data_IF_419187422075
#
_entry.id   IF_419187422075
#
_cell.length_a   1.000
_cell.length_b   1.000
_cell.length_c   1.000
_cell.angle_alpha   90.00
_cell.angle_beta   90.00
_cell.angle_gamma   90.00
#
_symmetry.space_group_name_H-M   'P 1'
#
loop_
_entity.id
_entity.type
_entity.pdbx_description
1 polymer ?
#
# COMPACT_ATOMS: atom_id res chain seq x y z
N UNK A 1 -3.70 16.36 11.35
CA UNK A 1 -4.72 16.69 12.19
C UNK A 1 -5.25 15.56 13.03
N UNK A 2 -5.00 13.98 12.71
CA UNK A 2 -5.60 13.49 13.69
C UNK A 2 -4.57 13.07 14.86
N UNK A 3 -3.34 12.76 14.96
CA UNK A 3 -2.45 13.26 15.91
C UNK A 3 -3.04 13.97 17.04
N UNK A 4 -2.85 15.03 16.61
CA UNK A 4 -3.06 16.27 17.41
C UNK A 4 -4.65 16.58 18.15
N UNK A 5 -5.30 15.71 18.15
CA UNK A 5 -7.04 15.63 18.57
C UNK A 5 -6.57 14.56 19.41
N UNK A 6 -6.22 13.92 18.90
CA UNK A 6 -6.08 12.21 19.53
C UNK A 6 -5.48 12.34 21.47
N UNK A 7 -4.05 13.10 21.39
CA UNK A 7 -3.17 13.94 22.14
C UNK A 7 -3.82 15.27 22.83
N UNK A 8 -5.00 15.29 22.75
CA UNK A 8 -5.53 16.61 23.00
C UNK A 8 -6.90 15.94 23.79
N UNK A 9 -7.25 15.01 23.32
CA UNK A 9 -8.29 14.35 24.26
C UNK A 9 -7.96 13.98 25.14
N UNK A 10 -6.67 12.58 25.33
CA UNK A 10 -6.22 11.77 26.08
C UNK A 10 -5.51 13.33 27.26
N UNK A 11 -5.08 14.42 27.34
CA UNK A 11 -4.90 15.64 28.27
C UNK A 11 -6.21 16.15 28.86
N UNK A 12 -6.97 16.52 27.84
CA UNK A 12 -8.57 16.92 28.75
C UNK A 12 -9.09 15.70 29.50
N UNK A 13 -8.95 14.70 29.47
CA UNK A 13 -9.52 13.18 30.21
C UNK A 13 -8.79 13.31 31.60
N UNK A 14 -7.59 14.22 31.66
CA UNK A 14 -7.15 13.98 33.00
C UNK A 14 -7.50 15.20 34.03
N UNK A 15 -8.12 16.35 33.29
CA UNK A 15 -7.98 17.88 33.46
C UNK A 15 -9.76 17.61 33.72
N UNK A 16 -10.30 17.10 33.40
CA UNK A 16 -11.84 16.89 33.42
C UNK A 16 -12.35 16.72 35.08
N UNK A 17 -12.65 17.66 35.90
CA UNK A 17 -13.23 17.37 37.13
C UNK A 17 -14.21 17.12 37.27
N UNK A 18 -15.34 17.71 36.68
CA UNK A 18 -16.62 17.20 36.65
C UNK A 18 -17.47 16.16 35.90
N UNK A 19 -18.45 15.52 36.24
CA UNK A 19 -19.39 14.19 35.50
C UNK A 19 -19.75 14.85 34.40
N UNK A 20 -20.15 15.68 33.95
CA UNK A 20 -20.48 16.33 32.57
C UNK A 20 -19.68 16.71 31.46
N UNK A 21 -17.79 16.55 32.34
CA UNK A 21 -16.95 16.68 31.18
C UNK A 21 -16.63 15.25 31.03
N UNK A 22 -16.68 14.57 31.88
CA UNK A 22 -16.65 12.63 31.57
C UNK A 22 -17.42 12.38 30.82
N UNK A 23 -18.51 13.04 30.72
CA UNK A 23 -19.72 12.40 29.96
C UNK A 23 -19.16 12.93 28.18
N UNK A 24 -18.87 14.51 28.25
CA UNK A 24 -18.56 14.75 27.10
C UNK A 24 -17.78 13.93 26.23
N UNK A 25 -15.87 13.41 27.00
CA UNK A 25 -14.84 12.87 27.07
C UNK A 25 -15.29 11.80 26.24
N UNK A 26 -15.73 10.71 27.14
CA UNK A 26 -16.84 9.47 26.77
C UNK A 26 -17.48 9.53 25.53
N UNK A 27 -18.37 10.65 24.92
CA UNK A 27 -19.00 10.36 23.29
C UNK A 27 -17.93 11.17 22.46
N UNK A 28 -16.60 11.92 23.04
CA UNK A 28 -15.90 12.31 22.08
C UNK A 28 -15.03 11.28 22.21
N UNK A 29 -14.36 10.11 22.98
CA UNK A 29 -14.05 8.73 22.50
C UNK A 29 -14.34 7.64 21.53
N UNK A 30 -16.00 7.84 21.99
CA UNK A 30 -16.91 6.82 21.12
C UNK A 30 -16.87 7.53 19.75
N UNK A 31 -16.93 8.54 19.41
CA UNK A 31 -17.20 8.97 18.04
C UNK A 31 -15.72 9.05 17.39
N UNK A 32 -14.70 9.28 18.39
CA UNK A 32 -12.93 8.81 17.61
C UNK A 32 -12.66 7.49 17.20
N UNK A 33 -13.63 6.63 17.92
CA UNK A 33 -13.41 5.31 17.58
C UNK A 33 -14.33 5.05 16.97
N UNK A 34 -15.60 5.49 16.46
CA UNK A 34 -16.72 5.24 15.39
C UNK A 34 -16.08 5.79 13.86
N UNK A 35 -15.32 6.67 13.95
CA UNK A 35 -14.35 7.92 13.14
C UNK A 35 -12.92 7.21 13.34
N UNK A 36 -12.97 5.85 12.69
CA UNK A 36 -11.27 6.03 12.31
C UNK A 36 -11.07 6.68 11.08
N UNK A 37 -10.24 7.70 11.16
CA UNK A 37 -9.59 8.40 9.55
C UNK A 37 -9.94 7.20 8.79
N UNK A 38 -9.97 7.27 7.31
CA UNK A 38 -10.21 6.15 6.32
C UNK A 38 -8.48 7.11 6.02
N UNK A 39 -7.67 5.59 6.53
CA UNK A 39 -6.28 5.88 6.32
C UNK A 39 -6.23 5.00 4.95
N UNK A 40 -6.30 6.07 3.32
CA UNK A 40 -6.08 5.71 2.16
C UNK A 40 -4.40 4.93 2.14
N UNK A 41 -4.69 3.51 1.92
CA UNK A 41 -3.18 3.15 1.84
C UNK A 41 -3.26 2.09 0.54
N UNK A 42 -2.14 2.96 -0.43
CA UNK A 42 -1.67 2.98 -1.82
C UNK A 42 -0.70 2.28 -2.11
N UNK A 43 -1.09 0.66 -2.15
CA UNK A 43 -0.35 -0.44 -2.60
C UNK A 43 -0.02 -0.20 -3.81
N UNK A 44 1.38 -0.60 -4.40
CA UNK A 44 1.80 -0.60 -5.65
C UNK A 44 1.94 -2.24 -6.50
N UNK A 45 0.76 -1.77 -7.56
CA UNK A 45 0.53 -3.44 -8.33
C UNK A 45 1.32 -3.23 -8.93
N UNK A 46 2.13 -4.62 -9.31
CA UNK A 46 3.32 -4.59 -10.40
C UNK A 46 2.51 -6.14 -11.79
N UNK A 47 2.57 -5.54 -12.91
CA UNK A 47 1.30 -6.65 -13.56
C UNK A 47 2.82 -7.72 -14.21
N UNK A 48 2.09 -9.20 -13.67
CA UNK A 48 3.22 -10.25 -13.91
C UNK A 48 2.61 -11.07 -15.67
N UNK A 49 1.46 -10.02 -16.27
CA UNK A 49 1.09 -10.34 -17.62
C UNK A 49 0.44 -9.23 -18.36
N UNK A 50 0.61 -9.19 -19.94
CA UNK A 50 -0.54 -7.85 -20.07
C UNK A 50 -2.01 -7.79 -20.27
N UNK A 51 -2.47 -8.34 -19.37
CA UNK A 51 -3.91 -8.00 -18.92
C UNK A 51 -4.20 -6.84 -18.47
N UNK A 52 -5.36 -5.80 -18.51
CA UNK A 52 -6.04 -4.75 -18.18
C UNK A 52 -5.62 -4.89 -16.10
N UNK A 53 -5.69 -3.53 -16.09
CA UNK A 53 -5.65 -3.94 -14.12
C UNK A 53 -7.01 -4.47 -13.92
N UNK A 54 -8.49 -4.11 -14.61
CA UNK A 54 -9.35 -4.83 -13.81
C UNK A 54 -9.38 -6.56 -13.51
N UNK A 55 -8.54 -6.90 -14.02
CA UNK A 55 -7.91 -8.44 -13.78
C UNK A 55 -7.35 -8.71 -12.68
N UNK A 56 -6.09 -7.67 -12.40
CA UNK A 56 -5.59 -8.31 -11.41
C UNK A 56 -5.71 -8.09 -9.94
N UNK A 57 -6.63 -7.47 -9.86
CA UNK A 57 -7.46 -7.27 -8.60
C UNK A 57 -9.11 -7.77 -8.41
N UNK A 58 -8.81 -8.76 -7.51
CA UNK A 58 -10.39 -9.59 -7.60
C UNK A 58 -10.82 -8.65 -6.04
N UNK A 59 -11.73 -7.75 -6.25
CA UNK A 59 -12.40 -6.56 -5.79
C UNK A 59 -13.56 -7.64 -4.77
N UNK A 60 -13.99 -8.54 -4.44
CA UNK A 60 -14.68 -9.82 -4.00
C UNK A 60 -14.11 -10.73 -3.30
N UNK A 61 -12.07 -10.91 -3.21
CA UNK A 61 -12.02 -11.69 -2.38
C UNK A 61 -12.13 -11.16 -1.08
N UNK A 62 -12.30 -12.24 -0.04
CA UNK A 62 -11.99 -11.95 1.30
C UNK A 62 -11.03 -12.56 2.06
N UNK A 63 -9.90 -12.10 1.12
CA UNK A 63 -8.50 -12.44 1.75
C UNK A 63 -8.41 -10.38 2.71
N UNK A 64 -8.21 -11.11 4.25
CA UNK A 64 -7.79 -10.65 5.06
C UNK A 64 -6.73 -10.05 5.00
N UNK A 65 -6.17 -8.46 5.35
CA UNK A 65 -4.68 -8.11 5.18
C UNK A 65 -4.74 -6.43 5.75
N UNK A 66 -3.76 -6.16 6.43
CA UNK A 66 -3.44 -5.11 7.17
C UNK A 66 -2.65 -4.00 6.31
N UNK A 67 -3.34 -3.41 5.64
CA UNK A 67 -2.88 -2.32 4.04
C UNK A 67 -2.24 -1.59 5.18
N UNK A 68 -2.92 -0.88 5.96
CA UNK A 68 -2.65 0.08 7.01
C UNK A 68 -1.47 -0.03 7.52
N UNK A 69 -1.11 -1.09 8.49
CA UNK A 69 0.12 -1.20 9.16
C UNK A 69 -0.76 -1.09 10.89
N UNK A 70 -1.57 -1.03 11.04
CA UNK A 70 -2.72 -1.01 12.16
C UNK A 70 -2.43 -2.02 13.07
N UNK A 71 -2.49 -2.98 12.59
CA UNK A 71 -3.00 -4.40 13.53
C UNK A 71 -4.32 -4.76 12.74
N UNK A 72 -5.27 -4.39 12.16
CA UNK A 72 -6.60 -4.56 11.64
C UNK A 72 -6.67 -5.01 10.01
N UNK A 73 -6.72 -6.05 9.82
CA UNK A 73 -6.40 -7.12 8.55
C UNK A 73 -8.32 -7.20 8.09
N UNK A 74 -8.40 -6.28 7.45
CA UNK A 74 -9.31 -6.61 6.23
C UNK A 74 -10.15 -6.66 5.02
N UNK A 75 -11.11 -7.42 4.49
CA UNK A 75 -10.81 -7.64 2.89
C UNK A 75 -11.43 -6.56 2.23
N UNK A 76 -10.29 -6.40 1.36
CA UNK A 76 -10.57 -5.03 1.23
C UNK A 76 -10.63 -5.29 -0.77
N UNK A 77 -10.41 -6.24 -1.04
CA UNK A 77 -9.85 -6.58 -2.64
C UNK A 77 -8.53 -7.50 -2.59
N UNK A 78 -7.95 -8.27 -2.89
CA UNK A 78 -6.42 -8.62 -3.38
C UNK A 78 -6.51 -9.04 -4.75
N UNK A 79 -4.79 -9.54 -5.21
CA UNK A 79 -4.54 -9.81 -5.98
C UNK A 79 -4.76 -10.63 -6.66
N UNK A 80 -4.78 -11.15 -7.70
CA UNK A 80 -5.03 -12.30 -8.81
C UNK A 80 -3.16 -12.87 -9.16
N UNK A 81 -3.58 -14.07 -9.83
CA UNK A 81 -2.25 -14.49 -10.39
C UNK A 81 -1.15 -13.89 -11.45
N UNK A 82 -1.93 -12.47 -11.81
CA UNK A 82 -1.90 -12.09 -12.99
C UNK A 82 -0.50 -10.97 -12.33
N UNK A 83 -0.67 -10.68 -11.29
CA UNK A 83 -0.11 -9.44 -10.73
C UNK A 83 0.84 -10.17 -9.21
N UNK A 84 1.82 -8.90 -9.03
CA UNK A 84 2.00 -9.10 -7.74
C UNK A 84 2.30 -7.85 -7.02
N UNK A 85 2.29 -7.76 -5.63
CA UNK A 85 2.53 -6.63 -4.98
C UNK A 85 4.59 -6.08 -5.01
N UNK A 86 4.60 -5.08 -5.00
CA UNK A 86 5.93 -4.07 -4.94
C UNK A 86 5.97 -4.16 -3.46
N UNK A 87 6.97 -4.68 -3.00
CA UNK A 87 7.45 -4.74 -1.92
C UNK A 87 8.75 -4.51 -1.43
N UNK A 88 9.17 -4.07 -0.40
CA UNK A 88 10.77 -3.88 0.45
C UNK A 88 11.03 -4.61 1.38
N UNK A 89 11.66 -5.72 1.09
CA UNK A 89 12.59 -6.61 1.38
C UNK A 89 14.38 -6.74 0.69
N UNK A 90 15.12 -5.75 1.74
CA UNK A 90 16.61 -5.65 1.22
C UNK A 90 17.23 -6.55 2.09
N UNK A 91 16.56 -7.40 3.06
CA UNK A 91 17.44 -8.50 3.41
C UNK A 91 16.75 -10.02 3.16
N UNK A 92 15.48 -10.18 1.99
CA UNK A 92 15.58 -11.07 1.42
C UNK A 92 14.97 -12.11 2.66
N UNK A 93 14.28 -11.50 3.72
CA UNK A 93 13.72 -12.67 4.33
C UNK A 93 12.37 -13.22 4.13
N UNK A 94 11.99 -12.19 3.16
CA UNK A 94 10.41 -13.23 2.44
C UNK A 94 9.47 -12.71 3.21
N UNK A 95 9.48 -11.96 4.58
CA UNK A 95 8.47 -11.69 5.71
C UNK A 95 7.72 -10.14 5.13
N UNK A 96 6.26 -10.43 4.68
CA UNK A 96 5.51 -8.98 4.77
C UNK A 96 4.11 -9.12 5.12
N UNK A 97 4.53 -8.51 6.31
CA UNK A 97 3.62 -8.02 7.87
C UNK A 97 2.19 -7.32 7.40
N UNK A 98 2.49 -6.22 7.04
CA UNK A 98 1.59 -5.04 6.82
C UNK A 98 2.06 -4.66 5.92
N UNK A 99 1.38 -3.37 5.14
CA UNK A 99 1.50 -2.07 4.13
C UNK A 99 2.85 -1.33 4.48
N UNK A 100 3.33 -1.59 5.64
CA UNK A 100 4.74 -0.86 5.97
C UNK A 100 5.93 -2.05 5.19
N UNK A 101 5.80 -3.05 4.62
CA UNK A 101 6.09 -3.86 4.36
C UNK A 101 6.21 -3.62 2.33
N UNK A 102 5.35 -2.87 2.26
CA UNK A 102 4.56 -3.03 0.95
C UNK A 102 5.27 -1.18 0.17
N UNK A 103 5.72 -1.20 -0.68
CA UNK A 103 5.53 0.31 -1.44
C UNK A 103 4.48 0.56 -1.90
N UNK A 104 3.76 2.32 -1.11
CA UNK A 104 2.96 2.73 -1.21
C UNK A 104 2.69 3.56 -0.20
N UNK A 105 1.54 4.29 -0.26
CA UNK A 105 1.09 5.63 1.05
C UNK A 105 1.71 5.50 2.78
N UNK A 106 2.53 4.02 3.03
CA UNK A 106 2.27 3.81 4.09
C UNK A 106 4.17 2.86 4.58
N UNK A 107 4.83 2.79 3.49
CA UNK A 107 6.18 2.75 3.41
C UNK A 107 6.92 3.04 4.44
N UNK A 108 7.55 2.11 5.15
CA UNK A 108 8.68 2.26 6.13
C UNK A 108 8.04 2.53 7.21
N UNK A 109 6.41 2.85 7.70
CA UNK A 109 5.83 3.91 8.63
C UNK A 109 5.91 5.01 8.39
N UNK A 110 6.72 5.40 6.93
CA UNK A 110 6.23 6.79 6.95
C UNK A 110 4.91 7.12 5.90
N UNK A 111 4.78 8.33 5.91
CA UNK A 111 3.15 8.63 5.80
C UNK A 111 3.94 9.03 3.91
N UNK A 112 3.62 8.94 3.24
CA UNK A 112 3.83 9.63 1.48
C UNK A 112 2.35 9.73 1.09
N UNK A 113 2.42 10.90 -0.25
CA UNK A 113 0.99 10.88 -1.04
C UNK A 113 0.37 9.64 -1.45
N UNK A 114 1.28 8.97 -2.12
CA UNK A 114 1.56 7.90 -2.95
C UNK A 114 2.75 7.01 -2.79
N UNK A 115 2.57 5.64 -4.12
CA UNK A 115 3.62 5.02 -3.83
C UNK A 115 4.74 5.20 -4.77
N UNK A 116 4.29 6.26 -5.57
CA UNK A 116 5.24 6.71 -6.46
C UNK A 116 6.18 7.71 -5.91
N UNK A 117 5.40 8.66 -4.40
CA UNK A 117 6.29 9.70 -3.86
C UNK A 117 7.65 8.59 -3.14
N UNK A 118 6.99 7.40 -2.59
CA UNK A 118 7.95 6.52 -1.50
C UNK A 118 9.01 6.12 -3.03
N UNK A 119 9.03 5.60 -3.95
CA UNK A 119 9.69 5.75 -5.26
C UNK A 119 10.64 6.36 -5.50
N UNK A 120 10.33 7.66 -5.88
CA UNK A 120 10.87 8.84 -5.49
C UNK A 120 11.89 9.04 -4.77
N UNK A 121 11.76 8.78 -3.15
CA UNK A 121 12.86 8.89 -2.51
C UNK A 121 14.17 7.94 -2.58
N UNK A 122 13.38 6.86 -3.47
CA UNK A 122 14.86 5.56 -3.74
C UNK A 122 15.49 5.99 -4.95
N UNK A 123 15.23 7.16 -5.80
CA UNK A 123 15.93 7.98 -7.30
C UNK A 123 16.69 8.55 -6.85
N UNK A 124 18.07 8.12 -6.54
CA UNK A 124 19.54 8.86 -5.78
C UNK A 124 19.58 9.98 -6.89
N UNK A 125 19.88 9.85 -8.14
CA UNK A 125 19.77 9.91 -9.20
C UNK A 125 19.04 11.37 -9.73
N UNK A 126 17.54 11.30 -9.48
CA UNK A 126 16.60 12.18 -9.65
C UNK A 126 16.31 12.03 -11.29
N UNK A 127 16.56 10.81 -11.97
CA UNK A 127 15.91 10.79 -13.49
C UNK A 127 14.90 10.50 -13.64
N UNK A 128 14.33 10.22 -12.66
CA UNK A 128 13.09 9.76 -12.86
C UNK A 128 12.56 8.39 -13.06
N UNK A 129 13.61 7.35 -12.93
CA UNK A 129 13.28 6.20 -13.07
C UNK A 129 14.77 5.22 -11.86
N UNK A 130 14.10 4.25 -10.86
CA UNK A 130 15.09 3.56 -10.50
C UNK A 130 15.89 2.50 -11.43
N UNK A 131 16.48 2.68 -11.77
CA UNK A 131 17.79 1.38 -12.24
C UNK A 131 18.69 0.82 -11.09
N UNK A 132 19.49 -0.08 -11.70
CA UNK A 132 20.80 -1.07 -10.96
C UNK A 132 20.71 -0.62 -9.65
N UNK A 133 21.39 -0.43 -9.05
CA UNK A 133 22.01 -0.50 -7.86
C UNK A 133 20.13 0.46 -6.69
N UNK A 134 19.34 1.21 -7.07
CA UNK A 134 18.48 1.56 -6.99
C UNK A 134 17.32 0.65 -6.65
N UNK A 135 17.15 -0.42 -7.49
CA UNK A 135 16.24 -1.42 -7.58
C UNK A 135 16.61 -2.52 -6.43
N UNK A 136 17.50 -2.38 -5.68
CA UNK A 136 17.91 -3.07 -4.34
C UNK A 136 16.94 -3.21 -3.08
N UNK A 137 17.08 -4.05 -2.83
CA UNK A 137 15.88 -4.44 -1.93
C UNK A 137 14.38 -3.68 -2.13
N UNK A 138 14.05 -4.03 -3.44
CA UNK A 138 12.88 -3.72 -4.47
C UNK A 138 12.22 -5.68 -4.45
N UNK A 139 11.44 -6.05 -3.87
CA UNK A 139 11.04 -7.18 -4.49
C UNK A 139 9.83 -7.27 -4.75
N UNK A 140 8.92 -8.59 -5.53
CA UNK A 140 7.65 -8.67 -5.38
C UNK A 140 7.01 -9.94 -4.77
N UNK A 141 6.30 -9.38 -4.21
CA UNK A 141 5.44 -10.55 -3.26
C UNK A 141 3.90 -10.87 -4.48
N UNK A 142 3.96 -12.46 -4.88
CA UNK A 142 3.25 -13.04 -5.56
C UNK A 142 2.65 -14.46 -4.59
N UNK A 143 1.30 -13.89 -3.96
CA UNK A 143 0.58 -14.35 -3.10
C UNK A 143 -0.21 -15.61 -4.35
N UNK A 144 0.36 -16.80 -5.09
CA UNK A 144 0.32 -17.71 -5.29
C UNK A 144 -1.47 -18.67 -4.82
N UNK A 145 -1.47 -18.75 -3.40
CA UNK A 145 -2.26 -19.39 -2.82
C UNK A 145 -3.52 -18.10 -2.65
N UNK A 146 -3.41 -17.23 -2.43
CA UNK A 146 -4.49 -16.14 -2.20
C UNK A 146 -4.85 -15.91 -0.90
N UNK A 147 -3.94 -16.15 0.01
CA UNK A 147 -4.56 -16.62 1.64
C UNK A 147 -3.56 -15.12 2.52
N UNK A 148 -3.00 -14.40 1.34
CA UNK A 148 -3.03 -12.67 2.15
C UNK A 148 -1.65 -13.03 3.48
N UNK A 149 -1.09 -14.30 3.61
CA UNK A 149 0.20 -14.43 4.15
C UNK A 149 1.32 -14.24 3.05
N UNK A 150 2.76 -14.04 3.41
CA UNK A 150 3.89 -14.23 3.10
C UNK A 150 4.33 -15.29 3.16
N UNK A 151 4.37 -16.66 1.98
CA UNK A 151 4.68 -17.92 2.37
C UNK A 151 6.08 -18.42 1.63
N UNK A 152 6.57 -19.14 2.08
CA UNK A 152 8.09 -19.61 1.64
C UNK A 152 8.21 -19.42 0.10
N UNK A 153 9.24 -18.70 -0.84
CA UNK A 153 9.50 -18.95 -2.26
C UNK A 153 8.59 -17.52 -2.93
N UNK A 154 7.87 -17.07 -2.31
CA UNK A 154 6.37 -16.15 -2.97
C UNK A 154 7.06 -14.64 -2.89
N UNK A 155 7.85 -13.89 -2.06
CA UNK A 155 8.68 -13.08 -2.44
C UNK A 155 10.26 -13.45 -2.63
N UNK A 156 10.13 -12.63 -3.96
CA UNK A 156 11.53 -12.74 -4.49
C UNK A 156 11.84 -11.30 -5.30
N UNK A 157 13.36 -11.11 -5.31
CA UNK A 157 14.12 -9.93 -5.53
C UNK A 157 13.45 -9.24 -7.02
N UNK A 158 13.14 -7.69 -7.02
CA UNK A 158 12.61 -7.75 -8.70
C UNK A 158 13.34 -7.93 -9.69
N UNK A 159 14.77 -7.94 -9.61
CA UNK A 159 15.10 -8.63 -10.55
C UNK A 159 15.14 -9.79 -10.79
N UNK A 160 14.78 -10.80 -10.25
CA UNK A 160 15.12 -12.17 -10.76
C UNK A 160 13.42 -12.44 -11.35
N UNK A 161 12.70 -11.36 -11.27
CA UNK A 161 11.80 -11.43 -12.77
C UNK A 161 11.85 -10.34 -13.57
N UNK A 162 13.36 -10.24 -13.78
CA UNK A 162 14.03 -9.51 -14.95
C UNK A 162 13.82 -8.18 -15.05
N UNK A 163 13.19 -7.61 -13.87
CA UNK A 163 13.02 -5.90 -13.57
C UNK A 163 13.76 -4.93 -13.36
N UNK A 164 14.54 -4.37 -14.54
CA UNK A 164 15.97 -3.35 -14.78
C UNK A 164 15.38 -1.63 -14.61
N UNK A 165 14.28 -1.46 -15.01
CA UNK A 165 13.74 -0.67 -13.97
C UNK A 165 12.12 -0.09 -13.88
N UNK A 166 12.20 0.59 -13.17
CA UNK A 166 10.44 1.37 -12.59
C UNK A 166 10.20 2.91 -12.58
N UNK A 167 9.46 3.48 -13.47
CA UNK A 167 8.86 4.52 -13.04
C UNK A 167 8.41 4.98 -11.77
N UNK A 168 9.08 6.32 -11.18
CA UNK A 168 8.54 6.60 -10.06
C UNK A 168 7.91 8.46 -10.45
N UNK A 169 6.97 8.27 -11.65
CA UNK A 169 6.08 9.09 -12.03
C UNK A 169 4.57 7.97 -12.43
N UNK A 170 3.71 8.44 -11.88
CA UNK A 170 2.46 8.02 -12.18
C UNK A 170 1.80 9.25 -11.96
N UNK A 171 0.40 8.82 -12.70
CA UNK A 171 -0.55 10.07 -13.23
C UNK A 171 -2.12 9.42 -12.79
N UNK A 172 -2.94 10.00 -11.95
CA UNK A 172 -4.87 9.60 -12.02
C UNK A 172 -5.41 9.27 -13.17
N UNK A 173 -5.74 8.15 -13.27
CA UNK A 173 -6.44 7.98 -14.83
C UNK A 173 -7.61 7.53 -13.80
N UNK A 174 -7.99 7.12 -12.87
CA UNK A 174 -9.20 6.86 -12.39
C UNK A 174 -9.21 7.18 -10.91
N UNK A 175 -10.65 7.38 -10.25
CA UNK A 175 -10.71 7.56 -8.38
C UNK A 175 -9.87 6.11 -8.23
N UNK A 176 -9.03 6.68 -7.39
CA UNK A 176 -8.42 5.37 -6.68
C UNK A 176 -6.92 4.95 -7.27
N UNK A 177 -7.03 5.29 -8.40
CA UNK A 177 -6.19 4.24 -9.28
C UNK A 177 -4.89 5.39 -9.81
N UNK A 178 -3.73 5.84 -9.60
CA UNK A 178 -2.71 6.22 -10.10
C UNK A 178 -1.77 4.87 -11.53
N UNK A 179 -1.86 5.57 -12.69
CA UNK A 179 -0.89 4.83 -13.41
C UNK A 179 0.43 5.44 -14.19
N UNK A 180 1.43 4.53 -14.27
CA UNK A 180 2.66 5.02 -14.97
C UNK A 180 2.41 4.18 -16.57
N UNK A 181 2.23 4.33 -17.42
CA UNK A 181 2.13 3.30 -18.70
C UNK A 181 3.43 2.84 -18.97
N UNK A 182 4.14 2.82 -18.77
CA UNK A 182 6.09 2.33 -18.89
C UNK A 182 6.16 2.73 -17.88
N UNK A 183 5.63 2.16 -16.85
CA UNK A 183 6.00 1.98 -15.31
C UNK A 183 7.06 0.61 -15.10
N UNK A 184 6.88 -0.43 -15.29
CA UNK A 184 8.00 -1.20 -15.78
C UNK A 184 8.87 -1.71 -17.12
N UNK A 185 10.34 -1.93 -16.65
CA UNK A 185 10.86 -2.17 -17.91
C UNK A 185 11.31 -3.53 -17.32
N UNK A 186 11.63 -4.57 -18.39
CA UNK A 186 12.41 -5.32 -18.27
C UNK A 186 13.64 -6.25 -19.39
N UNK A 187 14.66 -7.20 -18.82
CA UNK A 187 15.89 -6.75 -19.52
C UNK A 187 15.68 -7.35 -21.21
N UNK A 188 14.35 -8.15 -21.17
CA UNK A 188 13.76 -8.32 -22.60
C UNK A 188 13.63 -6.92 -23.64
N UNK A 189 13.58 -6.28 -22.96
CA UNK A 189 12.74 -5.03 -23.26
C UNK A 189 11.48 -4.75 -23.21
N UNK A 190 10.87 -5.38 -22.90
CA UNK A 190 9.19 -4.85 -22.70
C UNK A 190 9.07 -3.87 -21.69
N UNK A 191 8.14 -3.89 -21.47
CA UNK A 191 7.62 -2.57 -20.49
C UNK A 191 5.94 -2.99 -20.53
N UNK A 192 5.47 -2.43 -19.27
CA UNK A 192 4.23 -2.85 -18.69
C UNK A 192 3.74 -1.54 -17.98
N UNK A 193 3.05 -1.40 -17.58
CA UNK A 193 2.45 -0.34 -16.53
C UNK A 193 2.86 -0.98 -15.40
N UNK A 194 3.05 0.48 -14.39
CA UNK A 194 2.83 0.21 -13.18
C UNK A 194 1.64 0.85 -12.50
N UNK A 195 0.92 0.50 -11.18
CA UNK A 195 0.06 1.16 -10.88
C UNK A 195 0.09 1.41 -9.44
N UNK A 196 -0.41 2.54 -8.91
CA UNK A 196 -0.64 2.61 -7.46
C UNK A 196 -2.26 2.54 -7.26
N UNK A 197 -2.79 1.75 -6.43
CA UNK A 197 -3.94 1.37 -6.30
C UNK A 197 -4.40 1.76 -4.54
N UNK A 198 -5.57 2.24 -5.04
CA UNK A 198 -6.13 2.50 -3.32
C UNK A 198 -7.80 1.24 -2.95
N UNK A 199 -7.56 0.49 -2.12
CA UNK A 199 -8.50 -0.53 -1.73
C UNK A 199 -9.38 0.10 -1.51
N UNK A 200 -10.88 -0.20 -1.61
CA UNK A 200 -12.22 -0.08 -1.16
C UNK A 200 -12.66 1.52 -1.66
N UNK A 201 -11.66 1.89 -2.86
CA UNK A 201 -12.21 2.74 -3.36
C UNK A 201 -12.48 3.03 -4.74
N UNK A 202 -13.70 2.50 -5.56
CA UNK A 202 -13.92 1.68 -6.51
C UNK A 202 -15.27 1.04 -6.78
N UNK A 203 -15.52 0.24 -5.45
CA UNK A 203 -16.69 -0.77 -4.92
C UNK A 203 -17.84 0.16 -5.53
N UNK A 204 -18.97 0.52 -6.27
CA UNK A 204 -20.20 0.86 -5.76
C UNK A 204 -20.75 0.14 -4.91
N UNK A 205 -20.71 0.72 -3.84
CA UNK A 205 -21.35 0.15 -2.63
C UNK A 205 -22.36 -0.92 -3.07
N UNK A 206 -22.97 -1.86 -2.43
CA UNK A 206 -23.77 -2.64 -2.58
C UNK A 206 -24.91 -2.15 -1.56
N UNK A 207 -25.85 -2.12 -2.43
CA UNK A 207 -26.95 -1.27 -0.94
C UNK A 207 -27.94 -2.86 -0.41
#
# INVERSE_FOLDING_TARGET
DHAVLTETAAHLSHLATADSDRGRIALLQARLGASQPVVYVTPVVVPLTDAPFDTMIDHSSNVAFDFAGTGDARAQGWLTADAAWLVWDPEWRGDVRSGFDMIGARTWSVFWNDGFEALRALDDNRDGELTGAELGGLALWRDENGNGVSDAGEVLPANVHGIVALSVRGQATRPGLLTAPDGVRFDNGRTRPLYDWTPGLGATPTS
#
